data_IF_583532815346
#
_entry.id   IF_583532815346
#
_cell.length_a   1.000
_cell.length_b   1.000
_cell.length_c   1.000
_cell.angle_alpha   90.00
_cell.angle_beta   90.00
_cell.angle_gamma   90.00
#
_symmetry.space_group_name_H-M   'P 1'
#
loop_
_entity.id
_entity.type
_entity.pdbx_description
1 polymer ?
#
# COMPACT_ATOMS: atom_id res chain seq x y z
N UNK A 1 20.79 -14.37 -29.64
CA UNK A 1 19.65 -13.23 -29.43
C UNK A 1 18.97 -13.74 -27.95
N UNK A 2 19.57 -13.29 -27.05
CA UNK A 2 18.45 -13.21 -26.11
C UNK A 2 17.90 -11.64 -25.34
N UNK A 3 16.63 -11.33 -25.90
CA UNK A 3 16.03 -10.31 -25.27
C UNK A 3 16.04 -10.25 -23.45
N UNK A 4 15.69 -8.75 -23.63
CA UNK A 4 14.64 -8.21 -22.18
C UNK A 4 16.19 -7.51 -21.25
N UNK A 5 16.18 -6.74 -21.52
CA UNK A 5 17.21 -5.75 -20.74
C UNK A 5 16.42 -5.60 -19.85
N UNK A 6 16.94 -5.76 -18.05
CA UNK A 6 16.56 -5.28 -16.05
C UNK A 6 16.25 -3.98 -16.77
N UNK A 7 15.27 -3.30 -16.33
CA UNK A 7 14.72 -1.84 -15.76
C UNK A 7 14.71 -1.76 -14.26
N UNK A 8 15.79 -2.13 -14.02
CA UNK A 8 15.84 -1.53 -12.75
C UNK A 8 17.04 -0.92 -12.21
N UNK A 9 17.11 0.30 -11.71
CA UNK A 9 17.87 1.36 -11.84
C UNK A 9 18.44 2.62 -12.58
N UNK A 10 17.14 3.32 -12.34
CA UNK A 10 17.69 5.53 -12.24
C UNK A 10 18.35 5.81 -11.16
N UNK A 11 19.55 5.86 -11.18
CA UNK A 11 20.36 6.93 -10.04
C UNK A 11 20.19 8.38 -10.50
N UNK A 12 19.04 9.28 -10.14
CA UNK A 12 19.63 10.79 -10.86
C UNK A 12 19.25 11.75 -9.21
N UNK A 13 20.73 11.23 -8.83
CA UNK A 13 21.12 12.46 -7.94
C UNK A 13 21.54 13.75 -8.74
N UNK A 14 21.09 14.25 -8.38
CA UNK A 14 21.86 16.03 -8.67
C UNK A 14 20.89 16.95 -9.27
N UNK A 15 19.73 17.10 -8.86
CA UNK A 15 19.09 18.17 -9.31
C UNK A 15 18.23 19.07 -8.15
N UNK A 16 19.25 20.14 -7.18
CA UNK A 16 18.79 20.96 -6.28
C UNK A 16 17.43 20.74 -6.37
N UNK A 17 16.94 20.27 -4.89
CA UNK A 17 15.91 19.72 -4.67
C UNK A 17 14.32 20.87 -4.69
N UNK A 18 13.97 20.75 -5.64
CA UNK A 18 12.59 21.47 -5.05
C UNK A 18 11.69 21.23 -4.28
N UNK A 19 11.84 19.92 -3.65
CA UNK A 19 11.21 19.26 -2.76
C UNK A 19 11.77 19.18 -1.49
N UNK A 20 11.25 19.16 -0.30
CA UNK A 20 11.97 18.80 1.09
C UNK A 20 12.44 17.66 1.32
N UNK A 21 13.71 17.28 2.05
CA UNK A 21 14.10 16.37 2.09
C UNK A 21 12.90 15.08 3.02
N UNK A 22 12.36 15.42 3.64
CA UNK A 22 11.48 14.57 4.03
C UNK A 22 10.27 13.96 2.98
N UNK A 23 9.97 14.62 2.16
CA UNK A 23 9.39 14.26 1.37
C UNK A 23 9.92 13.47 0.44
N UNK A 24 11.46 13.62 -0.15
CA UNK A 24 12.04 12.63 -0.85
C UNK A 24 12.23 11.49 -0.02
N UNK A 25 13.11 11.73 1.31
CA UNK A 25 12.41 10.16 2.15
C UNK A 25 11.14 9.43 1.26
N UNK A 26 10.07 9.88 2.43
CA UNK A 26 8.80 9.49 1.83
C UNK A 26 8.57 8.85 0.33
N UNK A 27 9.49 9.04 -0.45
CA UNK A 27 9.24 9.55 -1.94
C UNK A 27 9.50 7.79 -2.13
N UNK A 28 11.07 7.49 -1.78
CA UNK A 28 11.93 6.80 -1.89
C UNK A 28 11.44 5.45 -1.25
N UNK A 29 10.85 5.36 -0.33
CA UNK A 29 10.44 4.16 0.88
C UNK A 29 8.93 4.38 0.11
N UNK A 30 8.17 4.76 -0.70
CA UNK A 30 7.11 4.63 -1.19
C UNK A 30 7.47 3.33 -2.33
N UNK A 31 6.31 2.04 -1.95
CA UNK A 31 6.43 0.95 -3.10
C UNK A 31 5.77 1.28 -4.60
N UNK A 32 6.79 0.72 -5.44
CA UNK A 32 7.20 1.04 -6.60
C UNK A 32 5.84 0.28 -7.27
N UNK A 33 4.66 1.67 -8.10
CA UNK A 33 3.66 0.85 -8.74
C UNK A 33 3.74 0.55 -10.29
N UNK A 34 3.06 -0.55 -11.01
CA UNK A 34 3.20 -0.60 -11.99
C UNK A 34 1.79 0.36 -12.43
N UNK A 35 2.26 1.82 -13.64
CA UNK A 35 1.46 2.48 -13.97
C UNK A 35 2.08 3.91 -13.46
N UNK A 36 1.26 4.69 -14.04
CA UNK A 36 1.76 6.36 -13.89
C UNK A 36 1.35 6.77 -12.15
N UNK A 37 2.67 7.22 -11.55
CA UNK A 37 2.65 7.71 -10.68
C UNK A 37 3.40 9.05 -10.36
N UNK A 38 2.78 10.51 -10.50
CA UNK A 38 2.77 11.60 -10.57
C UNK A 38 3.65 12.21 -9.12
N UNK A 39 5.13 12.57 -8.81
CA UNK A 39 5.59 12.79 -8.23
C UNK A 39 4.93 14.51 -7.79
N UNK A 40 5.15 15.36 -8.97
CA UNK A 40 4.13 16.53 -8.33
C UNK A 40 2.65 16.75 -7.87
N UNK A 41 2.17 15.43 -8.34
CA UNK A 41 0.46 15.32 -7.73
C UNK A 41 0.39 15.04 -5.95
N UNK A 42 1.70 14.22 -5.82
CA UNK A 42 1.68 13.55 -4.74
C UNK A 42 2.44 14.44 -3.59
N UNK A 43 3.59 15.37 -3.84
CA UNK A 43 3.34 16.76 -3.44
C UNK A 43 2.83 17.78 -3.07
N UNK A 44 2.20 18.12 -4.12
CA UNK A 44 0.83 18.85 -3.62
C UNK A 44 -0.03 18.50 -2.49
N UNK A 45 -0.51 16.88 -2.66
CA UNK A 45 -1.02 16.38 -1.62
C UNK A 45 -0.55 16.72 0.00
N UNK A 46 1.01 16.12 -0.23
CA UNK A 46 1.74 16.10 0.98
C UNK A 46 1.40 17.30 1.86
N UNK A 47 2.15 18.49 0.57
CA UNK A 47 1.56 19.63 1.45
C UNK A 47 0.91 20.50 1.93
N UNK A 48 -0.42 19.69 1.17
CA UNK A 48 -1.89 20.49 1.42
C UNK A 48 -1.95 19.86 2.91
N UNK A 49 -0.83 18.52 3.65
CA UNK A 49 -1.52 17.67 4.76
C UNK A 49 -0.49 18.42 5.84
N UNK A 50 0.56 18.82 5.23
CA UNK A 50 1.56 19.62 6.33
C UNK A 50 0.69 21.01 6.65
N UNK A 51 -0.21 21.50 5.58
CA UNK A 51 -1.04 22.82 6.37
C UNK A 51 -2.20 22.29 6.93
N UNK A 52 -2.75 21.24 6.64
CA UNK A 52 -3.33 21.06 7.21
C UNK A 52 -2.90 20.15 8.98
N UNK A 53 -1.94 20.35 9.39
CA UNK A 53 -1.28 20.06 10.60
C UNK A 53 -0.74 19.14 10.98
N UNK A 54 -0.52 17.86 9.59
CA UNK A 54 0.01 16.77 10.00
C UNK A 54 1.44 17.36 9.73
N UNK A 55 2.65 15.92 10.55
CA UNK A 55 3.88 16.25 10.41
C UNK A 55 4.49 15.23 9.29
N UNK A 56 5.42 15.86 8.68
CA UNK A 56 6.27 15.17 7.96
C UNK A 56 6.08 13.84 8.13
N UNK A 57 6.94 13.70 9.48
CA UNK A 57 7.37 12.18 10.65
C UNK A 57 5.88 11.19 10.05
N UNK A 58 4.82 11.87 10.31
CA UNK A 58 3.64 11.03 10.57
C UNK A 58 3.63 10.72 9.03
N UNK A 59 3.60 11.71 8.12
CA UNK A 59 3.54 11.01 6.58
C UNK A 59 4.62 9.87 6.41
N UNK A 60 5.65 10.17 6.87
CA UNK A 60 7.05 9.14 6.02
C UNK A 60 6.57 7.71 6.87
N UNK A 61 5.94 8.11 8.38
CA UNK A 61 6.30 6.53 9.26
C UNK A 61 5.09 5.85 8.20
N UNK A 62 3.54 6.85 7.88
CA UNK A 62 2.80 5.95 7.27
C UNK A 62 3.08 5.61 5.76
N UNK A 63 4.36 5.91 4.95
CA UNK A 63 4.80 5.33 4.09
C UNK A 63 5.19 3.68 3.95
N UNK A 64 6.33 4.34 5.26
CA UNK A 64 6.76 2.88 5.84
C UNK A 64 6.15 1.06 6.03
N UNK A 65 4.75 2.35 6.84
CA UNK A 65 3.74 1.33 7.15
C UNK A 65 3.41 0.02 5.77
N UNK A 66 3.18 0.98 5.12
CA UNK A 66 2.13 1.00 3.39
C UNK A 66 3.32 0.33 2.92
N UNK A 67 4.50 0.44 2.87
CA UNK A 67 5.57 -0.69 1.91
C UNK A 67 5.80 -1.68 2.49
N UNK A 68 5.69 -1.82 4.19
CA UNK A 68 5.58 -2.70 4.89
C UNK A 68 4.81 -3.97 4.26
N UNK A 69 3.12 -3.04 4.66
CA UNK A 69 2.27 -4.25 4.29
C UNK A 69 2.86 -4.53 2.41
N UNK A 70 2.40 -3.88 1.64
CA UNK A 70 2.87 -3.99 -0.22
C UNK A 70 4.09 -5.17 -0.38
N UNK A 71 5.10 -4.92 0.51
CA UNK A 71 5.94 -5.89 0.83
C UNK A 71 5.74 -7.26 0.89
N UNK A 72 4.92 -7.53 2.63
CA UNK A 72 4.12 -8.54 2.82
C UNK A 72 3.12 -9.38 2.20
N UNK A 73 2.41 -8.40 1.66
CA UNK A 73 1.43 -8.96 0.86
C UNK A 73 1.89 -9.49 -0.51
N UNK A 74 2.95 -9.30 -1.03
CA UNK A 74 3.82 -9.44 -2.47
C UNK A 74 2.94 -9.17 -3.46
N UNK A 75 2.56 -7.93 -2.86
CA UNK A 75 1.79 -7.11 -4.25
C UNK A 75 2.67 -5.69 -4.70
N UNK A 76 4.03 -5.76 -4.51
CA UNK A 76 5.09 -4.59 -4.87
C UNK A 76 5.06 -4.70 -6.95
N UNK A 77 5.56 -3.21 -7.25
CA UNK A 77 4.82 -3.81 -8.72
C UNK A 77 4.24 -3.85 -9.32
N UNK A 78 2.55 -3.83 -8.74
CA UNK A 78 1.58 -4.41 -9.40
C UNK A 78 0.36 -2.98 -9.11
N UNK A 79 -0.48 -2.76 -10.20
CA UNK A 79 -1.11 -1.68 -10.15
C UNK A 79 -1.95 -1.73 -9.13
N UNK A 80 -1.94 -2.41 -8.11
CA UNK A 80 -2.55 -2.48 -6.85
C UNK A 80 -2.42 -1.31 -5.68
N UNK A 81 -0.90 -1.48 -5.61
CA UNK A 81 -0.02 -0.57 -5.41
C UNK A 81 -0.94 0.94 -5.36
N UNK A 82 -1.06 1.88 -4.06
CA UNK A 82 -1.84 2.73 -4.34
C UNK A 82 -0.90 3.82 -4.78
N UNK A 83 -1.83 4.89 -5.55
CA UNK A 83 -1.13 5.93 -5.91
C UNK A 83 -0.38 6.83 -5.06
N UNK A 84 0.47 7.31 -4.85
CA UNK A 84 1.23 8.78 -3.61
C UNK A 84 0.34 9.65 -3.40
N UNK A 85 -0.51 10.37 -4.86
CA UNK A 85 -1.19 11.73 -4.43
C UNK A 85 -2.71 11.20 -4.19
N UNK A 86 -2.70 10.07 -4.01
CA UNK A 86 -4.31 9.30 -3.51
C UNK A 86 -3.76 9.18 -1.69
N UNK A 87 -2.70 8.48 -1.78
CA UNK A 87 -2.49 8.06 -0.16
C UNK A 87 -2.09 9.64 0.56
N UNK A 88 -1.40 10.88 0.29
CA UNK A 88 -1.43 11.75 0.79
C UNK A 88 -2.46 12.77 0.77
N UNK A 89 -3.69 12.14 -0.51
CA UNK A 89 -4.79 12.49 -0.63
C UNK A 89 -5.74 13.15 0.95
N UNK A 90 -7.19 13.68 0.62
CA UNK A 90 -7.74 14.39 1.37
C UNK A 90 -8.48 12.85 2.39
N UNK A 91 -7.82 12.15 1.87
CA UNK A 91 -8.58 10.73 2.40
C UNK A 91 -7.70 10.10 3.65
N UNK A 92 -6.78 10.44 3.49
CA UNK A 92 -5.18 10.24 4.72
C UNK A 92 -4.75 9.12 4.93
N UNK A 93 -4.67 8.38 4.00
CA UNK A 93 -4.37 7.30 4.03
C UNK A 93 -3.24 6.79 4.96
N UNK A 94 -2.01 7.48 5.29
CA UNK A 94 -0.88 7.78 6.19
C UNK A 94 -1.16 7.40 7.29
N UNK A 95 -2.52 7.61 8.19
CA UNK A 95 -3.27 7.63 9.40
C UNK A 95 -3.22 6.34 9.32
N UNK A 96 -3.90 4.93 8.11
CA UNK A 96 -3.78 3.73 8.61
C UNK A 96 -2.97 3.12 9.31
N UNK A 97 -3.06 2.07 9.95
CA UNK A 97 -2.17 1.02 10.39
C UNK A 97 -1.40 0.08 9.64
N UNK A 98 -2.24 -0.09 8.03
CA UNK A 98 -1.42 -0.54 7.38
C UNK A 98 -1.11 -2.26 7.93
N UNK A 99 -2.17 -2.71 8.66
CA UNK A 99 -1.20 -3.97 9.65
C UNK A 99 -1.64 -5.06 8.46
N UNK A 100 -0.32 -5.68 7.82
CA UNK A 100 -0.94 -7.10 7.61
C UNK A 100 -0.74 -8.24 8.64
N UNK A 101 -2.05 -8.23 8.99
CA UNK A 101 -2.52 -9.61 9.06
C UNK A 101 -2.84 -10.73 7.94
N UNK A 102 -1.48 -11.46 8.04
CA UNK A 102 -1.57 -12.45 7.24
C UNK A 102 -2.78 -13.23 7.39
N UNK A 103 -3.39 -13.21 6.48
CA UNK A 103 -4.69 -14.22 6.54
C UNK A 103 -4.40 -15.33 6.99
N UNK A 104 -4.45 -16.15 7.92
CA UNK A 104 -3.61 -17.17 8.31
C UNK A 104 -4.94 -17.96 7.75
N UNK A 105 -4.63 -18.44 6.37
CA UNK A 105 -5.31 -18.80 5.48
C UNK A 105 -4.95 -20.70 5.84
N UNK A 106 -4.43 -21.11 7.03
CA UNK A 106 -4.68 -22.36 7.60
C UNK A 106 -6.90 -22.36 7.29
N UNK A 107 -7.18 -22.82 5.97
CA UNK A 107 -7.99 -23.18 5.87
C UNK A 107 -8.03 -24.47 6.25
N UNK A 108 -8.14 -25.04 7.63
CA UNK A 108 -7.76 -26.26 7.17
C UNK A 108 -9.31 -26.50 7.12
N UNK A 109 -9.77 -27.31 6.05
CA UNK A 109 -10.77 -28.11 5.26
C UNK A 109 -11.78 -28.70 6.52
N UNK A 110 -10.91 -29.61 7.60
CA UNK A 110 -11.51 -30.13 8.73
C UNK A 110 -12.19 -29.25 9.84
N UNK A 111 -12.71 -28.01 9.43
CA UNK A 111 -13.15 -27.39 10.31
C UNK A 111 -14.53 -26.68 9.82
N UNK A 112 -15.13 -27.53 8.85
CA UNK A 112 -16.88 -27.37 8.64
C UNK A 112 -17.28 -27.73 9.86
N UNK A 113 -18.02 -26.26 10.35
CA UNK A 113 -19.09 -26.45 11.26
C UNK A 113 -20.25 -27.74 10.98
N UNK A 114 -20.30 -28.48 12.24
CA UNK A 114 -21.13 -29.78 11.53
C UNK A 114 -22.23 -29.19 10.93
N UNK A 115 -22.98 -30.17 9.86
CA UNK A 115 -24.15 -29.59 9.28
C UNK A 115 -25.05 -29.71 10.23
N UNK A 116 -25.66 -28.87 10.71
CA UNK A 116 -26.87 -28.90 11.62
C UNK A 116 -28.13 -29.74 11.32
N UNK A 117 -27.87 -31.36 11.68
CA UNK A 117 -28.66 -31.92 11.24
C UNK A 117 -30.04 -31.71 12.20
N UNK A 118 -30.75 -30.50 12.26
CA UNK A 118 -32.09 -30.48 12.66
C UNK A 118 -32.87 -30.26 11.12
N UNK A 119 -32.87 -31.75 10.93
CA UNK A 119 -34.04 -32.18 9.82
C UNK A 119 -35.52 -32.33 10.55
N UNK A 120 -36.32 -31.38 10.56
CA UNK A 120 -37.86 -31.51 11.11
C UNK A 120 -38.25 -33.12 10.79
N UNK A 121 -38.51 -33.80 11.68
CA UNK A 121 -39.21 -35.21 12.00
C UNK A 121 -40.79 -34.67 11.26
N UNK A 122 -40.98 -34.66 10.21
CA UNK A 122 -42.25 -34.15 9.49
C UNK A 122 -42.66 -34.80 8.31
N UNK A 123 -42.17 -35.02 7.36
CA UNK A 123 -42.40 -35.41 6.00
C UNK A 123 -42.48 -37.21 5.53
N UNK A 124 -43.82 -37.50 6.02
CA UNK A 124 -44.09 -38.56 6.34
C UNK A 124 -45.58 -38.64 5.19
N UNK A 125 -45.61 -38.97 4.16
CA UNK A 125 -47.03 -39.16 3.83
C UNK A 125 -47.58 -38.70 2.03
#
# INVERSE_FOLDING_TARGET
>A
PTDGGSCDEAPSEKQKSSYPEEFELAWREYPKRAGGNSKVDAFKAWTARIKSGATAQELTDGVRRYADYVTAAGKLNTEYVKQASTFFGPSKHYEELWSFEVPTGKRDPNSISQPDKLIPSGFRG
#
